data_IF_834875671035
#
_entry.id   IF_834875671035
#
_cell.length_a   1.000
_cell.length_b   1.000
_cell.length_c   1.000
_cell.angle_alpha   90.00
_cell.angle_beta   90.00
_cell.angle_gamma   90.00
#
_symmetry.space_group_name_H-M   'P 1'
#
loop_
_entity.id
_entity.type
_entity.pdbx_description
1 polymer ?
#
# COMPACT_ATOMS: atom_id res chain seq x y z
N UNK A 1 18.88 -18.85 3.38
CA UNK A 1 18.98 -20.01 2.03
C UNK A 1 19.99 -19.71 1.42
N UNK A 2 20.59 -20.68 0.77
CA UNK A 2 21.38 -20.91 0.01
C UNK A 2 21.51 -20.14 -1.32
N UNK A 3 22.47 -19.11 -1.76
CA UNK A 3 22.00 -18.50 -3.25
C UNK A 3 22.45 -19.23 -4.30
N UNK A 4 22.43 -19.20 -5.87
CA UNK A 4 22.92 -19.46 -6.80
C UNK A 4 24.27 -19.00 -6.89
N UNK A 5 24.72 -19.80 -7.44
CA UNK A 5 26.60 -19.70 -7.64
C UNK A 5 26.69 -19.85 -8.95
N UNK A 6 27.18 -18.19 -9.99
CA UNK A 6 27.12 -18.61 -11.31
C UNK A 6 29.19 -18.44 -11.42
N UNK A 7 29.12 -19.60 -11.93
CA UNK A 7 30.48 -19.57 -12.44
C UNK A 7 30.60 -18.99 -13.82
N UNK A 8 31.51 -17.58 -13.76
CA UNK A 8 32.15 -17.28 -14.82
C UNK A 8 33.56 -17.47 -15.28
N UNK A 9 33.43 -18.47 -16.28
CA UNK A 9 34.44 -18.59 -17.18
C UNK A 9 34.72 -17.96 -18.45
N UNK A 10 36.18 -17.14 -18.15
CA UNK A 10 36.37 -15.67 -19.27
C UNK A 10 37.08 -16.82 -21.13
N UNK A 11 36.40 -16.75 -22.08
CA UNK A 11 36.41 -16.86 -22.73
C UNK A 11 36.70 -15.67 -23.84
N UNK A 12 38.37 -15.93 -24.66
CA UNK A 12 38.88 -15.15 -26.01
C UNK A 12 38.60 -15.11 -26.69
N UNK A 13 38.71 -14.03 -26.96
CA UNK A 13 38.38 -13.53 -28.50
C UNK A 13 38.97 -14.02 -29.69
N UNK A 14 38.71 -14.36 -30.57
CA UNK A 14 38.93 -14.80 -31.89
C UNK A 14 38.28 -14.31 -32.97
N UNK A 15 38.98 -13.38 -34.02
CA UNK A 15 38.34 -12.94 -34.68
C UNK A 15 38.64 -13.48 -36.02
N UNK A 16 36.83 -13.16 -36.57
CA UNK A 16 36.58 -13.21 -38.28
C UNK A 16 36.89 -14.27 -39.35
N UNK A 17 35.52 -15.08 -39.85
CA UNK A 17 35.60 -14.57 -41.47
C UNK A 17 34.15 -14.35 -42.01
N UNK A 18 34.32 -13.52 -43.08
CA UNK A 18 32.87 -13.96 -43.49
C UNK A 18 33.35 -14.72 -45.00
N UNK A 19 31.98 -15.82 -45.33
CA UNK A 19 31.90 -16.41 -46.46
C UNK A 19 30.58 -16.67 -47.00
N UNK A 20 29.81 -17.26 -48.05
CA UNK A 20 28.82 -15.97 -48.97
C UNK A 20 26.95 -16.32 -48.63
N UNK A 21 26.48 -15.55 -48.89
CA UNK A 21 25.01 -15.85 -48.47
C UNK A 21 24.87 -17.05 -49.82
N UNK A 22 23.66 -18.03 -49.55
CA UNK A 22 22.85 -19.10 -50.30
C UNK A 22 22.09 -18.71 -49.81
N UNK A 23 20.67 -18.10 -50.87
CA UNK A 23 19.09 -18.20 -50.91
C UNK A 23 18.55 -19.40 -50.61
N UNK A 24 17.86 -19.45 -49.24
CA UNK A 24 17.19 -20.95 -49.14
C UNK A 24 15.88 -19.99 -49.17
N UNK A 25 14.66 -19.98 -50.01
CA UNK A 25 13.53 -19.54 -50.09
C UNK A 25 12.95 -20.92 -49.46
N UNK A 26 12.45 -20.60 -47.95
CA UNK A 26 11.33 -21.00 -47.41
C UNK A 26 10.61 -20.70 -46.50
N UNK A 27 9.23 -20.18 -47.01
CA UNK A 27 8.07 -20.33 -46.40
C UNK A 27 8.06 -18.75 -45.08
N UNK A 28 7.77 -18.00 -45.29
CA UNK A 28 6.92 -17.07 -44.15
C UNK A 28 5.88 -17.75 -43.63
N UNK A 29 6.23 -18.58 -42.33
CA UNK A 29 5.54 -18.53 -41.11
C UNK A 29 5.67 -17.26 -40.47
N UNK A 30 4.89 -16.54 -40.85
CA UNK A 30 4.55 -15.01 -40.02
C UNK A 30 4.40 -15.40 -39.07
N UNK A 31 5.79 -15.51 -37.39
CA UNK A 31 5.48 -15.67 -36.36
C UNK A 31 4.82 -14.61 -36.02
N UNK A 32 3.17 -14.72 -35.27
CA UNK A 32 2.46 -14.31 -34.68
C UNK A 32 2.64 -13.52 -33.29
N UNK A 33 3.83 -14.14 -32.69
CA UNK A 33 4.87 -13.52 -31.50
C UNK A 33 5.46 -12.06 -31.95
N UNK A 34 5.53 -11.90 -32.86
CA UNK A 34 5.82 -10.46 -34.03
C UNK A 34 4.94 -9.11 -33.37
N UNK A 35 3.72 -9.76 -34.04
CA UNK A 35 2.65 -8.49 -34.16
C UNK A 35 2.20 -8.69 -32.49
N UNK A 36 1.88 -9.39 -31.78
CA UNK A 36 1.98 -9.62 -30.07
C UNK A 36 3.19 -8.62 -29.19
N UNK A 37 4.62 -8.34 -29.62
CA UNK A 37 5.28 -7.76 -29.50
C UNK A 37 5.36 -5.91 -29.45
N UNK A 38 5.31 -5.11 -30.49
CA UNK A 38 5.46 -3.96 -30.58
C UNK A 38 4.81 -3.19 -29.33
N UNK A 39 4.21 -4.14 -28.65
CA UNK A 39 3.71 -3.24 -27.10
C UNK A 39 4.08 -3.39 -25.88
N UNK A 40 4.87 -4.39 -25.60
CA UNK A 40 5.55 -4.66 -24.50
C UNK A 40 4.91 -5.78 -23.62
N UNK A 41 4.05 -6.51 -24.10
CA UNK A 41 3.17 -7.41 -23.61
C UNK A 41 3.32 -9.17 -23.23
N UNK A 42 3.41 -9.61 -22.64
CA UNK A 42 3.83 -10.99 -22.73
C UNK A 42 2.80 -11.86 -22.80
N UNK A 43 2.20 -12.57 -23.18
CA UNK A 43 0.91 -13.24 -23.19
C UNK A 43 0.96 -15.24 -22.79
N UNK A 44 0.98 -15.10 -21.54
CA UNK A 44 0.99 -16.69 -21.42
C UNK A 44 0.28 -18.01 -21.67
N UNK A 45 0.90 -18.59 -22.14
CA UNK A 45 0.01 -19.64 -23.35
C UNK A 45 -0.84 -20.38 -22.60
N UNK A 46 -0.90 -20.43 -21.29
CA UNK A 46 -1.80 -21.03 -20.57
C UNK A 46 -2.87 -20.58 -19.77
N UNK A 47 -2.98 -19.57 -19.38
CA UNK A 47 -3.77 -18.40 -18.63
C UNK A 47 -3.64 -16.86 -19.24
N UNK A 48 -4.36 -16.14 -20.22
CA UNK A 48 -4.08 -14.86 -20.81
C UNK A 48 -3.89 -13.52 -20.27
N UNK A 49 -2.89 -13.99 -19.10
CA UNK A 49 -2.32 -13.07 -17.86
C UNK A 49 -1.25 -12.16 -18.68
N UNK A 50 -1.38 -10.74 -18.73
CA UNK A 50 -0.40 -10.00 -19.68
C UNK A 50 0.48 -9.44 -18.55
N UNK A 51 1.61 -9.69 -19.09
CA UNK A 51 2.92 -8.93 -18.05
C UNK A 51 3.88 -8.07 -18.68
N UNK A 52 3.48 -7.14 -18.35
CA UNK A 52 3.83 -5.63 -18.54
C UNK A 52 4.84 -5.07 -17.58
N UNK A 53 6.04 -4.06 -17.81
CA UNK A 53 6.43 -3.10 -16.70
C UNK A 53 5.53 -2.31 -15.57
N UNK A 54 5.74 -2.79 -14.10
CA UNK A 54 5.31 -2.30 -13.21
C UNK A 54 4.11 -3.32 -12.64
N UNK A 55 3.82 -4.27 -13.33
CA UNK A 55 3.25 -6.17 -12.79
C UNK A 55 3.90 -6.71 -11.63
N UNK A 56 3.32 -7.26 -10.57
CA UNK A 56 3.86 -7.69 -9.34
C UNK A 56 3.62 -9.14 -10.01
N UNK A 57 4.67 -10.00 -9.64
CA UNK A 57 4.28 -11.61 -10.08
C UNK A 57 4.92 -12.55 -9.03
N UNK A 58 4.82 -13.50 -9.29
CA UNK A 58 5.20 -14.79 -8.16
C UNK A 58 6.62 -15.16 -9.15
N UNK A 59 7.28 -15.90 -8.24
CA UNK A 59 8.44 -16.54 -8.97
C UNK A 59 8.68 -17.72 -8.28
N UNK A 60 8.75 -18.66 -8.83
CA UNK A 60 9.09 -20.05 -8.13
C UNK A 60 10.40 -20.30 -7.95
N UNK A 61 10.71 -20.71 -6.54
CA UNK A 61 11.91 -20.34 -6.07
C UNK A 61 12.85 -21.54 -6.55
N UNK A 62 14.17 -21.88 -7.16
CA UNK A 62 15.07 -22.29 -6.95
C UNK A 62 14.64 -23.88 -6.29
N UNK A 63 14.84 -24.98 -6.56
CA UNK A 63 14.57 -26.07 -6.12
C UNK A 63 13.49 -26.72 -5.73
N UNK A 64 12.15 -25.41 -5.52
CA UNK A 64 10.65 -25.74 -5.38
C UNK A 64 10.77 -26.39 -6.64
N UNK A 65 9.81 -27.97 -5.82
CA UNK A 65 9.35 -29.07 -7.02
C UNK A 65 7.66 -28.28 -7.20
N UNK A 66 7.52 -28.39 -8.66
CA UNK A 66 6.65 -28.02 -9.69
C UNK A 66 4.97 -28.34 -8.83
N UNK A 67 4.43 -27.09 -9.01
CA UNK A 67 3.21 -27.64 -8.28
C UNK A 67 2.11 -28.42 -8.62
N UNK A 68 1.78 -29.66 -7.89
CA UNK A 68 0.43 -30.76 -9.01
C UNK A 68 -0.20 -29.63 -9.72
N UNK A 69 -0.92 -30.15 -10.75
CA UNK A 69 -2.05 -29.56 -11.76
C UNK A 69 -3.16 -29.88 -10.60
N UNK A 70 -4.32 -27.85 -10.22
CA UNK A 70 -5.12 -28.09 -9.67
C UNK A 70 -4.64 -27.74 -7.93
N UNK A 71 -3.31 -28.20 -7.64
CA UNK A 71 -2.85 -27.75 -6.35
C UNK A 71 -1.54 -26.57 -6.43
N UNK A 72 -1.82 -25.16 -6.14
CA UNK A 72 -0.52 -24.29 -6.29
C UNK A 72 0.20 -24.46 -5.76
N UNK A 73 0.98 -23.62 -5.18
CA UNK A 73 1.98 -23.67 -4.14
C UNK A 73 1.52 -22.14 -3.14
N UNK A 74 1.27 -22.42 -1.86
CA UNK A 74 1.35 -21.20 -1.11
C UNK A 74 1.82 -19.95 -1.52
N UNK A 75 0.81 -18.78 -1.54
CA UNK A 75 1.93 -17.19 -1.45
C UNK A 75 3.12 -17.37 -0.82
N UNK A 76 2.73 -17.56 0.30
CA UNK A 76 4.02 -17.58 1.30
C UNK A 76 5.51 -18.52 0.64
N UNK A 77 5.33 -19.49 -0.11
CA UNK A 77 6.37 -19.79 -0.24
C UNK A 77 7.27 -19.61 -1.70
N UNK A 78 6.57 -18.78 -2.33
CA UNK A 78 6.73 -18.04 -3.64
C UNK A 78 7.58 -17.10 -3.53
N UNK A 79 8.17 -16.66 -4.42
CA UNK A 79 9.28 -15.35 -4.31
C UNK A 79 8.24 -14.21 -5.15
N UNK A 80 8.67 -12.96 -4.56
CA UNK A 80 7.36 -11.92 -5.10
C UNK A 80 8.60 -10.78 -5.49
N UNK A 81 8.07 -10.21 -6.76
CA UNK A 81 8.80 -9.48 -7.53
C UNK A 81 7.81 -8.20 -8.31
N UNK A 82 8.56 -6.81 -8.33
CA UNK A 82 7.85 -5.89 -9.53
C UNK A 82 8.88 -5.86 -11.11
N UNK A 83 8.31 -6.02 -12.11
CA UNK A 83 8.59 -5.72 -12.84
C UNK A 83 9.17 -4.84 -13.47
N UNK A 84 10.45 -4.19 -13.63
CA UNK A 84 10.87 -3.11 -14.37
C UNK A 84 11.02 -2.50 -15.71
N UNK A 85 11.13 -3.85 -16.30
CA UNK A 85 11.72 -3.97 -17.53
C UNK A 85 11.72 -5.62 -18.28
N UNK A 86 11.00 -5.40 -19.60
CA UNK A 86 11.16 -6.65 -20.29
C UNK A 86 12.26 -6.06 -21.59
N UNK A 87 12.89 -7.87 -21.65
CA UNK A 87 13.74 -7.35 -23.03
C UNK A 87 13.48 -8.31 -23.60
N UNK A 88 14.54 -8.48 -25.08
CA UNK A 88 14.01 -9.97 -25.45
C UNK A 88 15.45 -9.96 -26.07
N UNK A 89 16.28 -11.37 -25.75
CA UNK A 89 17.59 -12.02 -25.87
C UNK A 89 17.90 -12.47 -27.45
N UNK A 90 19.11 -12.75 -27.14
CA UNK A 90 19.33 -13.80 -28.72
C UNK A 90 18.39 -14.81 -28.36
N UNK A 91 17.77 -15.36 -29.84
CA UNK A 91 16.77 -16.28 -29.99
C UNK A 91 15.39 -16.65 -29.36
N UNK A 92 14.94 -14.84 -29.64
CA UNK A 92 13.41 -14.83 -28.70
C UNK A 92 13.49 -15.31 -27.42
N UNK A 93 14.52 -15.40 -26.71
CA UNK A 93 14.20 -15.66 -25.29
C UNK A 93 13.66 -14.26 -24.52
N UNK A 94 12.61 -14.41 -23.54
CA UNK A 94 11.86 -13.58 -22.94
C UNK A 94 12.82 -13.01 -21.39
N UNK A 95 13.65 -11.89 -21.35
CA UNK A 95 14.12 -11.61 -19.61
C UNK A 95 13.82 -10.53 -19.65
N UNK A 96 13.30 -10.60 -18.16
CA UNK A 96 12.52 -9.63 -17.68
C UNK A 96 13.98 -8.82 -16.15
N UNK A 97 13.72 -7.75 -16.10
CA UNK A 97 14.45 -7.46 -15.01
C UNK A 97 13.40 -6.70 -13.84
N UNK A 98 13.74 -7.34 -12.81
CA UNK A 98 12.59 -7.45 -11.64
C UNK A 98 13.57 -7.12 -10.50
N UNK A 99 12.78 -6.44 -9.49
CA UNK A 99 13.42 -5.64 -8.39
C UNK A 99 12.35 -6.65 -7.26
N UNK A 100 12.98 -7.51 -6.43
CA UNK A 100 12.36 -8.24 -5.31
C UNK A 100 11.39 -7.85 -4.45
N UNK A 101 10.49 -7.91 -3.72
CA UNK A 101 10.68 -8.19 -2.09
C UNK A 101 10.86 -9.51 -1.19
N UNK A 102 10.97 -8.68 -0.33
CA UNK A 102 11.48 -9.22 0.89
C UNK A 102 10.12 -9.15 2.01
N UNK A 103 9.88 -10.48 3.29
CA UNK A 103 9.46 -10.27 4.28
C UNK A 103 10.83 -10.16 4.89
N UNK A 104 9.97 -9.77 6.45
CA UNK A 104 10.34 -9.71 7.21
C UNK A 104 12.22 -10.51 8.12
N UNK A 105 11.55 -11.94 7.80
CA UNK A 105 11.98 -12.75 8.24
C UNK A 105 13.88 -13.28 6.60
N UNK A 106 13.24 -12.80 5.54
CA UNK A 106 14.27 -12.22 4.52
C UNK A 106 15.21 -11.41 4.89
N UNK A 107 14.78 -10.02 5.48
CA UNK A 107 15.39 -8.84 5.98
C UNK A 107 16.96 -9.41 7.36
N UNK A 108 16.00 -10.19 7.78
CA UNK A 108 16.69 -10.31 8.87
C UNK A 108 17.69 -11.30 8.72
N UNK A 109 17.62 -12.32 7.88
CA UNK A 109 18.84 -13.53 6.90
C UNK A 109 19.90 -12.15 6.79
N UNK A 110 19.47 -11.29 5.83
CA UNK A 110 20.27 -10.63 4.95
C UNK A 110 21.05 -9.93 6.02
N UNK A 111 20.88 -9.41 6.87
CA UNK A 111 21.92 -8.68 8.48
C UNK A 111 22.65 -9.53 8.69
N UNK A 112 21.87 -10.72 9.04
CA UNK A 112 22.45 -12.09 9.97
C UNK A 112 23.78 -12.48 8.79
N UNK A 113 23.62 -12.55 7.74
CA UNK A 113 24.50 -13.62 6.63
C UNK A 113 25.71 -12.31 6.47
N UNK A 114 25.77 -11.08 6.77
CA UNK A 114 26.78 -9.88 6.43
C UNK A 114 27.35 -9.77 8.19
N UNK A 115 26.70 -10.26 8.90
CA UNK A 115 27.32 -10.61 10.06
C UNK A 115 27.09 -8.98 10.98
N UNK A 116 25.91 -8.39 10.41
CA UNK A 116 24.99 -7.13 10.96
C UNK A 116 24.40 -7.34 11.86
N UNK A 117 24.35 -6.53 12.90
CA UNK A 117 22.90 -6.70 14.03
C UNK A 117 21.81 -5.82 13.41
N UNK A 118 20.53 -6.28 12.90
CA UNK A 118 19.37 -5.92 12.66
C UNK A 118 19.15 -4.83 14.17
N UNK A 119 18.58 -3.77 13.90
CA UNK A 119 18.10 -2.58 14.35
C UNK A 119 16.44 -3.42 15.17
N UNK A 120 16.08 -3.60 16.38
CA UNK A 120 15.40 -4.21 16.44
C UNK A 120 13.82 -3.07 16.69
N UNK A 121 14.29 -2.04 16.51
CA UNK A 121 13.06 -0.88 16.39
C UNK A 121 12.46 -1.15 15.66
N UNK A 122 13.57 -1.38 14.17
CA UNK A 122 13.22 -1.24 12.51
C UNK A 122 12.66 -2.32 12.42
N UNK A 123 13.37 -3.65 12.88
CA UNK A 123 11.97 -4.87 12.73
C UNK A 123 10.64 -4.77 13.82
N UNK A 124 10.93 -3.80 14.27
CA UNK A 124 9.47 -3.64 15.50
C UNK A 124 8.82 -3.17 14.70
N UNK A 125 8.87 -2.22 13.70
CA UNK A 125 7.80 -1.28 12.78
C UNK A 125 7.24 -2.36 11.36
N UNK A 126 7.99 -4.03 11.12
CA UNK A 126 7.27 -4.57 9.98
C UNK A 126 6.31 -5.34 10.40
N UNK A 127 5.38 -5.47 9.74
CA UNK A 127 4.22 -6.80 9.94
C UNK A 127 4.83 -8.00 9.60
N UNK A 128 4.55 -9.16 10.09
CA UNK A 128 4.99 -10.25 9.97
C UNK A 128 4.38 -11.14 8.03
N UNK A 129 3.29 -9.97 7.98
CA UNK A 129 2.51 -10.52 6.41
C UNK A 129 2.85 -9.41 5.43
N UNK A 130 3.46 -8.23 6.33
CA UNK A 130 4.28 -7.57 5.12
C UNK A 130 4.96 -7.85 3.94
N UNK A 131 5.10 -7.44 3.11
CA UNK A 131 6.13 -7.23 1.55
C UNK A 131 6.81 -6.31 2.03
N UNK A 132 7.91 -6.02 1.73
CA UNK A 132 8.86 -4.70 1.22
C UNK A 132 9.73 -4.78 0.13
N UNK A 133 9.96 -3.63 -0.62
CA UNK A 133 10.04 -4.00 -1.85
C UNK A 133 11.64 -2.93 -1.40
N UNK A 134 12.67 -3.84 -2.35
CA UNK A 134 13.78 -4.11 -2.28
C UNK A 134 14.76 -3.22 -3.54
N UNK A 135 15.39 -2.89 -3.26
CA UNK A 135 16.79 -2.24 -5.08
C UNK A 135 17.48 -3.98 -4.91
N UNK A 136 16.97 -4.67 -4.44
CA UNK A 136 17.94 -6.16 -5.12
C UNK A 136 17.36 -6.42 -6.28
N UNK A 137 18.05 -6.50 -7.58
CA UNK A 137 18.00 -6.65 -8.68
C UNK A 137 18.46 -7.70 -9.38
N UNK A 138 17.58 -8.36 -10.24
CA UNK A 138 17.81 -9.52 -10.49
C UNK A 138 17.14 -9.86 -12.47
N UNK A 139 17.76 -10.55 -13.06
CA UNK A 139 17.80 -10.98 -14.56
C UNK A 139 16.92 -12.39 -14.74
N UNK A 140 15.49 -12.67 -14.93
CA UNK A 140 15.46 -13.49 -15.36
C UNK A 140 14.46 -14.01 -16.35
N UNK A 141 14.28 -15.40 -16.51
CA UNK A 141 13.51 -15.81 -18.01
C UNK A 141 12.16 -15.32 -17.22
N UNK A 142 11.07 -14.89 -18.45
CA UNK A 142 9.77 -14.76 -18.18
C UNK A 142 8.95 -16.24 -17.76
N UNK A 143 10.11 -17.51 -18.39
CA UNK A 143 9.52 -18.50 -17.98
C UNK A 143 9.06 -19.22 -16.34
N UNK A 144 9.73 -18.40 -15.66
CA UNK A 144 10.24 -18.65 -14.17
C UNK A 144 8.94 -17.82 -13.36
N UNK A 145 7.80 -17.11 -13.90
CA UNK A 145 7.06 -16.57 -13.74
C UNK A 145 5.91 -17.55 -13.38
N UNK A 146 5.44 -17.86 -12.18
CA UNK A 146 4.02 -19.10 -11.83
C UNK A 146 3.24 -17.83 -12.21
N UNK A 147 2.31 -16.66 -11.37
CA UNK A 147 1.16 -15.81 -11.95
C UNK A 147 2.39 -14.46 -11.85
N UNK A 148 1.22 -13.90 -11.58
CA UNK A 148 0.73 -12.27 -11.69
C UNK A 148 -0.11 -11.67 -10.72
N UNK A 149 0.04 -11.00 -9.80
CA UNK A 149 -0.75 -11.11 -8.46
C UNK A 149 -0.57 -9.49 -8.26
N UNK A 150 -1.84 -8.90 -7.88
CA UNK A 150 -1.69 -7.60 -7.09
C UNK A 150 -1.09 -7.30 -5.67
N UNK A 151 -0.24 -6.41 -5.32
CA UNK A 151 0.57 -6.06 -3.99
C UNK A 151 -0.12 -4.33 -4.06
N UNK A 152 -0.78 -4.71 -3.04
CA UNK A 152 -1.17 -3.00 -2.58
C UNK A 152 -0.29 -2.24 -1.94
N UNK A 153 0.63 -0.66 -2.69
CA UNK A 153 1.39 -0.28 -1.89
C UNK A 153 0.86 0.55 -1.38
N UNK A 154 1.02 0.97 0.17
CA UNK A 154 0.45 1.50 0.90
C UNK A 154 1.12 3.12 0.53
N UNK A 155 0.60 3.84 -0.01
CA UNK A 155 0.87 5.52 0.14
C UNK A 155 -0.05 5.76 0.84
N UNK A 156 0.49 7.16 1.67
CA UNK A 156 0.06 8.29 2.14
C UNK A 156 -1.06 8.75 1.83
N UNK A 157 -1.47 8.59 0.10
CA UNK A 157 -1.98 10.22 -0.08
C UNK A 157 -3.40 9.32 -1.02
N UNK A 158 -3.47 8.01 -1.51
CA UNK A 158 -4.50 7.19 -2.07
C UNK A 158 -5.30 6.12 -1.81
N UNK A 159 -6.31 6.75 -1.91
CA UNK A 159 -7.94 6.11 -0.78
C UNK A 159 -7.74 4.73 -1.89
N UNK A 160 -7.46 3.63 -1.91
CA UNK A 160 -7.98 2.54 -1.98
C UNK A 160 -8.02 1.62 -0.88
N UNK A 161 -9.68 1.15 -0.69
CA UNK A 161 -9.94 -0.07 0.56
C UNK A 161 -8.67 -1.60 0.31
N UNK A 162 -8.46 -1.41 1.54
CA UNK A 162 -7.70 -2.77 1.96
C UNK A 162 -8.71 -4.07 1.56
N UNK A 163 -8.08 -4.47 0.18
CA UNK A 163 -9.11 -5.96 0.15
C UNK A 163 -8.40 -7.18 1.36
N UNK A 164 -9.44 -7.48 1.78
CA UNK A 164 -8.61 -8.05 3.42
C UNK A 164 -7.87 -9.50 2.82
N UNK A 165 -7.44 -9.64 1.59
CA UNK A 165 -6.64 -11.20 1.52
C UNK A 165 -5.42 -10.68 0.30
N UNK A 166 -5.64 -9.20 0.12
CA UNK A 166 -4.07 -8.81 -0.73
C UNK A 166 -2.88 -8.76 0.22
N UNK A 167 -1.42 -8.72 -0.71
CA UNK A 167 -0.31 -8.25 -0.51
C UNK A 167 -0.18 -7.30 -0.30
N UNK A 168 0.87 -6.79 0.86
CA UNK A 168 0.91 -5.27 0.95
C UNK A 168 2.26 -4.90 1.36
N UNK A 169 2.81 -3.30 0.69
CA UNK A 169 3.99 -2.94 1.24
C UNK A 169 3.76 -1.41 1.34
N UNK A 170 4.61 -1.16 2.16
CA UNK A 170 5.00 0.26 2.69
C UNK A 170 6.42 1.05 3.04
N UNK A 171 6.98 -0.30 2.98
CA UNK A 171 8.72 0.33 3.85
C UNK A 171 9.37 0.06 1.73
N UNK A 172 10.55 0.41 2.02
CA UNK A 172 11.61 -0.09 1.20
C UNK A 172 12.87 -0.36 1.60
N UNK A 173 13.38 -1.49 0.94
CA UNK A 173 14.75 -1.73 1.92
C UNK A 173 15.93 -1.79 0.89
N UNK A 174 16.74 -0.84 1.27
CA UNK A 174 18.54 -0.50 0.31
C UNK A 174 18.79 -1.66 1.12
N UNK A 175 18.93 -2.47 0.48
CA UNK A 175 20.03 -4.21 0.56
C UNK A 175 21.33 -3.87 0.60
N UNK A 176 21.88 -2.21 -0.17
CA UNK A 176 23.20 -1.79 -0.28
C UNK A 176 23.91 -1.20 1.30
N UNK A 177 22.63 -0.33 1.40
CA UNK A 177 23.30 0.57 2.69
C UNK A 177 22.69 -0.14 3.85
N UNK A 178 21.72 -1.23 3.94
CA UNK A 178 20.99 -1.63 4.81
C UNK A 178 19.90 -0.72 5.71
N UNK A 179 19.41 0.05 4.73
CA UNK A 179 18.68 1.01 5.40
C UNK A 179 17.13 0.54 5.32
N UNK A 180 16.21 1.19 5.93
CA UNK A 180 14.28 0.96 5.78
C UNK A 180 13.96 2.04 5.14
N UNK A 181 13.59 2.41 4.36
CA UNK A 181 12.66 3.67 3.88
C UNK A 181 11.06 3.16 4.14
N UNK A 182 10.59 3.99 3.50
CA UNK A 182 9.09 4.64 3.67
C UNK A 182 8.01 5.47 4.47
N UNK A 183 6.50 4.82 4.44
CA UNK A 183 6.00 5.68 5.33
C UNK A 183 5.78 5.07 6.50
N UNK A 184 6.11 6.05 7.14
CA UNK A 184 6.20 5.65 9.11
C UNK A 184 4.99 6.66 10.11
N UNK A 185 3.75 5.95 9.46
CA UNK A 185 2.40 6.66 10.19
C UNK A 185 2.93 6.24 11.93
N UNK A 186 2.77 7.80 12.85
CA UNK A 186 2.80 7.49 14.37
C UNK A 186 1.50 7.75 14.78
N UNK A 187 1.61 7.25 16.17
CA UNK A 187 0.24 8.17 16.66
C UNK A 187 1.54 9.52 17.53
N UNK A 188 0.77 10.42 17.40
CA UNK A 188 0.86 11.87 18.23
C UNK A 188 1.03 11.47 19.73
N UNK A 189 0.95 10.33 20.18
CA UNK A 189 1.26 10.29 21.93
C UNK A 189 2.17 9.28 22.37
N UNK A 190 2.00 8.01 21.65
CA UNK A 190 3.00 7.07 21.64
C UNK A 190 4.39 6.86 20.98
N UNK A 191 4.07 7.60 19.76
CA UNK A 191 4.95 7.48 18.89
C UNK A 191 4.91 5.68 18.15
N UNK A 192 4.28 5.01 18.50
CA UNK A 192 4.27 3.84 18.16
C UNK A 192 4.06 4.39 16.32
N UNK A 193 4.62 3.03 15.78
CA UNK A 193 3.94 3.30 13.92
C UNK A 193 2.36 2.31 14.10
N UNK A 194 1.72 2.76 13.40
CA UNK A 194 0.44 2.29 13.15
C UNK A 194 0.56 0.86 12.13
N UNK A 195 0.23 -0.36 12.65
CA UNK A 195 0.55 -1.06 11.95
C UNK A 195 -0.81 -2.07 11.32
N UNK A 196 -1.82 -1.36 11.48
CA UNK A 196 -3.63 -1.40 10.91
C UNK A 196 -4.04 -3.13 11.83
N UNK A 197 -4.09 -3.30 12.94
CA UNK A 197 -4.63 -3.98 13.87
C UNK A 197 -6.04 -3.04 14.29
N UNK A 198 -6.94 -4.10 14.45
CA UNK A 198 -8.25 -4.03 15.05
C UNK A 198 -8.09 -2.86 16.25
N UNK A 199 -7.12 -3.48 17.82
CA UNK A 199 -6.54 -3.00 18.91
C UNK A 199 -5.98 -1.34 18.77
N UNK A 200 -5.45 -1.05 17.42
CA UNK A 200 -4.95 -0.10 17.40
C UNK A 200 -5.27 1.25 16.57
N UNK A 201 -6.79 1.47 17.01
CA UNK A 201 -7.87 2.16 15.98
C UNK A 201 -7.36 3.45 16.49
N UNK A 202 -6.96 4.67 15.29
CA UNK A 202 -6.88 6.02 15.41
C UNK A 202 -7.69 6.54 15.11
N UNK A 203 -7.86 8.07 15.84
CA UNK A 203 -8.49 8.91 15.85
C UNK A 203 -7.25 10.13 15.25
N UNK A 204 -8.65 10.90 14.12
CA UNK A 204 -7.74 12.18 13.56
C UNK A 204 -8.21 13.28 13.66
N UNK A 205 -6.98 14.35 14.67
CA UNK A 205 -7.11 16.07 14.82
C UNK A 205 -6.83 16.34 13.70
N UNK A 206 -8.04 17.32 13.61
CA UNK A 206 -8.57 18.14 12.30
C UNK A 206 -7.39 19.29 12.44
N UNK A 207 -7.10 19.97 13.70
CA UNK A 207 -6.33 20.88 14.38
C UNK A 207 -4.65 20.84 14.19
N UNK A 208 -4.43 19.98 14.51
CA UNK A 208 -3.00 18.83 14.71
C UNK A 208 -2.33 18.28 13.70
N UNK A 209 -3.28 17.90 12.63
CA UNK A 209 -3.33 17.32 11.09
C UNK A 209 -2.14 15.75 11.88
N UNK A 210 -2.55 14.99 12.79
CA UNK A 210 -2.31 13.99 13.53
C UNK A 210 -3.18 13.10 14.15
N UNK A 211 -2.85 12.15 14.21
CA UNK A 211 -3.16 10.61 13.96
C UNK A 211 -3.27 9.95 15.96
N UNK A 212 -3.82 9.69 16.65
CA UNK A 212 -3.44 9.23 17.63
C UNK A 212 -4.18 7.63 18.11
N UNK A 213 -3.76 6.59 18.45
CA UNK A 213 -5.00 5.70 19.17
C UNK A 213 -5.51 5.60 20.21
N UNK A 214 -6.98 5.90 20.10
CA UNK A 214 -7.69 5.15 20.94
C UNK A 214 -7.49 4.63 22.62
N UNK A 215 -6.94 3.95 22.29
CA UNK A 215 -5.75 3.70 23.67
C UNK A 215 -4.81 4.78 24.57
N UNK A 216 -4.39 5.64 23.65
CA UNK A 216 -3.73 6.14 24.29
C UNK A 216 -4.46 7.63 24.57
N UNK A 217 -5.81 7.69 24.15
CA UNK A 217 -6.65 8.61 24.61
C UNK A 217 -7.59 8.46 25.43
N UNK A 218 -7.27 7.42 26.17
CA UNK A 218 -8.79 7.14 27.36
C UNK A 218 -8.87 7.59 28.67
N UNK A 219 -7.59 8.47 28.78
CA UNK A 219 -7.58 9.62 29.88
C UNK A 219 -8.41 10.36 29.80
N UNK A 220 -8.62 10.79 28.10
CA UNK A 220 -9.18 12.04 27.69
C UNK A 220 -10.46 12.07 27.02
N UNK A 221 -11.30 10.81 27.28
CA UNK A 221 -12.70 10.38 27.16
C UNK A 221 -13.55 11.44 26.91
N UNK A 222 -14.64 11.97 26.25
CA UNK A 222 -15.39 12.68 26.66
C UNK A 222 -16.39 12.33 27.13
N UNK A 223 -17.23 12.30 27.76
CA UNK A 223 -18.63 11.61 28.63
C UNK A 223 -19.39 11.58 27.56
N UNK A 224 -19.73 12.53 26.49
CA UNK A 224 -21.03 12.42 25.52
C UNK A 224 -20.33 12.85 24.08
N UNK A 225 -20.80 12.42 23.41
CA UNK A 225 -20.96 12.86 21.45
C UNK A 225 -21.32 14.52 21.32
N UNK A 226 -22.51 14.29 21.71
CA UNK A 226 -23.17 15.91 21.94
C UNK A 226 -22.36 17.22 22.72
N UNK A 227 -21.75 16.40 24.16
CA UNK A 227 -20.24 17.62 24.52
C UNK A 227 -19.42 17.60 23.88
N UNK A 228 -19.01 16.94 23.30
CA UNK A 228 -17.80 17.03 22.15
C UNK A 228 -18.07 17.85 21.00
N UNK A 229 -19.33 17.54 20.46
CA UNK A 229 -20.10 18.41 19.41
C UNK A 229 -20.24 19.93 19.26
N UNK A 230 -21.15 20.31 20.98
CA UNK A 230 -21.56 21.21 21.71
C UNK A 230 -20.27 22.24 21.91
N UNK A 231 -19.27 21.44 22.50
CA UNK A 231 -18.20 22.22 22.84
C UNK A 231 -16.76 22.57 21.22
N UNK A 232 -17.20 22.04 20.52
CA UNK A 232 -16.62 22.60 19.00
C UNK A 232 -17.56 23.60 18.50
N UNK A 233 -18.85 23.50 18.55
CA UNK A 233 -19.25 24.69 17.94
C UNK A 233 -19.25 25.95 18.95
N UNK A 234 -19.18 25.95 20.25
CA UNK A 234 -18.73 26.92 21.00
C UNK A 234 -18.28 28.05 21.03
N UNK A 235 -16.69 26.54 20.43
CA UNK A 235 -15.41 27.74 19.94
C UNK A 235 -14.92 27.82 18.79
N UNK A 236 -16.48 27.93 17.84
CA UNK A 236 -16.41 28.43 16.40
C UNK A 236 -17.37 29.30 16.00
N UNK A 237 -18.43 29.74 16.95
CA UNK A 237 -19.48 30.04 17.01
C UNK A 237 -19.40 31.60 16.28
N UNK A 238 -18.56 31.95 16.04
CA UNK A 238 -18.17 33.45 14.68
C UNK A 238 -18.83 32.64 13.18
N UNK A 239 -20.19 33.65 13.54
CA UNK A 239 -20.30 33.16 11.78
C UNK A 239 -21.46 31.76 11.25
N UNK A 240 -21.56 30.84 11.74
CA UNK A 240 -21.93 29.81 11.46
C UNK A 240 -23.37 30.49 10.93
N UNK A 241 -23.45 30.03 9.63
CA UNK A 241 -23.99 30.11 8.57
C UNK A 241 -25.13 29.18 8.56
N UNK A 242 -26.26 28.59 9.51
CA UNK A 242 -27.19 27.55 9.59
C UNK A 242 -28.17 27.18 8.11
N UNK A 243 -28.49 28.26 7.56
CA UNK A 243 -29.02 28.61 6.02
C UNK A 243 -29.19 27.10 5.44
N UNK A 244 -30.44 26.87 5.56
CA UNK A 244 -30.70 25.00 4.72
C UNK A 244 -30.82 24.02 5.70
N UNK A 245 -29.38 24.31 6.85
CA UNK A 245 -29.19 22.66 8.00
C UNK A 245 -30.05 22.60 9.08
N UNK A 246 -30.34 21.46 9.21
CA UNK A 246 -31.15 20.90 10.43
C UNK A 246 -29.93 20.70 11.08
N UNK A 247 -30.41 21.44 12.55
CA UNK A 247 -29.73 21.86 13.62
C UNK A 247 -29.13 20.24 14.30
N UNK A 248 -29.56 19.42 14.06
CA UNK A 248 -29.72 17.85 14.32
C UNK A 248 -28.59 17.15 13.51
N UNK A 249 -28.58 17.31 12.22
CA UNK A 249 -27.59 16.73 11.14
C UNK A 249 -26.44 17.72 11.39
N UNK A 250 -26.69 18.72 11.31
CA UNK A 250 -25.26 19.71 12.05
C UNK A 250 -24.32 19.09 13.07
N UNK A 251 -24.99 18.72 14.38
CA UNK A 251 -24.79 18.02 15.78
C UNK A 251 -24.15 16.45 15.06
N UNK A 252 -24.63 16.22 14.76
CA UNK A 252 -24.86 14.81 14.07
C UNK A 252 -23.26 14.39 13.37
N UNK A 253 -23.33 15.56 12.37
CA UNK A 253 -21.89 15.80 11.54
C UNK A 253 -20.49 15.88 12.39
N UNK A 254 -20.75 16.34 13.42
CA UNK A 254 -20.13 16.89 14.52
C UNK A 254 -19.26 15.78 15.48
N UNK A 255 -20.32 15.04 15.60
CA UNK A 255 -20.94 13.60 16.12
C UNK A 255 -19.77 12.26 15.27
N UNK A 256 -19.40 12.82 13.81
CA UNK A 256 -18.76 11.67 13.60
C UNK A 256 -17.39 11.72 14.06
N UNK A 257 -16.92 11.29 14.37
CA UNK A 257 -15.49 11.13 14.32
C UNK A 257 -14.78 10.52 13.23
N UNK A 258 -13.77 11.52 12.83
CA UNK A 258 -12.43 10.66 11.91
C UNK A 258 -11.62 9.72 12.15
N UNK A 259 -11.99 8.08 12.10
CA UNK A 259 -11.47 7.18 12.47
C UNK A 259 -10.43 6.90 11.07
N UNK A 260 -8.94 6.27 11.59
CA UNK A 260 -8.42 5.71 10.69
C UNK A 260 -8.62 4.66 10.08
N UNK A 261 -9.27 4.02 8.96
CA UNK A 261 -8.71 2.45 8.36
C UNK A 261 -8.28 1.88 8.59
N UNK A 262 -7.97 0.91 8.28
CA UNK A 262 -7.07 -0.15 7.89
C UNK A 262 -5.87 0.46 6.72
N UNK A 263 -6.62 1.09 6.15
CA UNK A 263 -6.20 1.62 4.80
C UNK A 263 -5.15 2.99 4.79
N UNK A 264 -5.43 3.41 6.25
CA UNK A 264 -4.66 4.33 6.64
C UNK A 264 -4.99 5.90 5.69
N UNK A 265 -6.30 5.88 4.96
CA UNK A 265 -6.32 7.49 3.99
C UNK A 265 -7.88 7.68 4.53
N UNK A 266 -8.38 8.72 4.97
CA UNK A 266 -9.32 9.65 5.23
C UNK A 266 -10.02 9.22 4.26
N UNK A 267 -11.13 8.28 4.10
CA UNK A 267 -12.05 8.06 2.80
C UNK A 267 -13.56 8.08 3.61
N UNK A 268 -14.31 8.07 2.61
CA UNK A 268 -15.66 8.29 2.78
C UNK A 268 -16.22 9.76 3.90
N UNK A 269 -16.93 9.02 4.90
CA UNK A 269 -17.32 9.72 5.26
C UNK A 269 -16.24 10.60 6.38
N UNK A 270 -15.11 10.26 6.37
CA UNK A 270 -14.30 11.19 6.91
C UNK A 270 -13.46 12.92 6.14
N UNK A 271 -13.86 12.21 4.82
CA UNK A 271 -13.72 13.29 4.12
C UNK A 271 -14.57 14.43 4.21
N UNK A 272 -16.12 13.94 4.04
CA UNK A 272 -17.34 15.36 4.11
C UNK A 272 -16.94 15.50 5.64
N UNK A 273 -17.02 14.63 7.09
CA UNK A 273 -16.63 15.47 8.25
C UNK A 273 -15.80 16.65 8.60
N UNK A 274 -14.42 16.56 7.63
CA UNK A 274 -13.73 17.49 7.48
C UNK A 274 -13.74 18.21 7.03
N UNK A 275 -14.52 18.65 5.87
CA UNK A 275 -15.21 19.47 5.15
C UNK A 275 -16.27 20.41 5.95
N UNK A 276 -17.55 19.40 6.52
CA UNK A 276 -18.31 20.14 7.41
C UNK A 276 -17.45 21.10 8.26
N UNK A 277 -16.33 20.50 9.40
CA UNK A 277 -15.93 20.94 10.27
C UNK A 277 -15.10 22.15 10.00
N UNK A 278 -14.16 22.18 8.96
CA UNK A 278 -13.98 23.11 8.41
C UNK A 278 -14.52 24.92 7.50
N UNK A 279 -15.77 24.35 7.33
CA UNK A 279 -16.34 25.69 7.09
C UNK A 279 -17.58 26.04 8.46
N UNK A 280 -18.00 24.86 9.12
CA UNK A 280 -18.12 26.04 10.74
C UNK A 280 -16.82 26.86 10.95
N UNK A 281 -16.04 26.23 11.06
CA UNK A 281 -14.75 26.84 11.72
C UNK A 281 -14.26 27.99 10.92
N UNK A 282 -14.77 28.56 9.27
CA UNK A 282 -14.32 29.90 8.91
C UNK A 282 -15.79 30.01 9.21
N UNK A 283 -16.51 29.85 9.90
CA UNK A 283 -17.91 30.71 9.26
C UNK A 283 -18.72 30.53 7.43
N UNK A 284 -18.67 29.74 7.09
CA UNK A 284 -18.41 29.70 5.46
C UNK A 284 -19.90 29.23 5.35
N UNK A 285 -20.52 29.42 3.69
CA UNK A 285 -21.85 28.52 4.40
C UNK A 285 -21.45 27.63 2.93
N UNK A 286 -22.25 26.18 3.33
CA UNK A 286 -21.90 25.09 3.03
C UNK A 286 -22.75 24.90 1.28
N UNK A 287 -22.02 24.11 0.38
CA UNK A 287 -22.77 23.91 -0.51
C UNK A 287 -23.99 23.03 -0.65
N UNK A 288 -25.02 22.85 -1.85
CA UNK A 288 -26.69 22.30 -1.28
C UNK A 288 -25.69 20.63 -0.98
N UNK A 289 -24.66 20.30 -1.71
CA UNK A 289 -24.63 18.66 -1.73
C UNK A 289 -24.13 18.14 -0.19
N UNK A 290 -23.36 19.53 0.13
CA UNK A 290 -23.28 19.42 1.75
C UNK A 290 -24.36 19.23 2.69
N UNK A 291 -25.50 20.32 2.56
CA UNK A 291 -26.52 20.65 3.54
C UNK A 291 -27.19 19.13 2.92
N UNK A 292 -27.17 18.61 2.40
CA UNK A 292 -28.59 17.63 1.92
C UNK A 292 -27.49 16.79 2.65
N UNK A 293 -26.00 15.99 2.56
CA UNK A 293 -25.46 14.97 3.02
C UNK A 293 -25.71 15.64 5.02
N UNK A 294 -25.23 16.75 5.58
CA UNK A 294 -25.71 16.99 6.75
C UNK A 294 -27.11 16.60 7.39
N UNK A 295 -27.68 17.56 6.55
CA UNK A 295 -29.35 16.83 6.86
C UNK A 295 -29.71 15.00 6.69
N UNK A 296 -29.17 14.64 5.67
CA UNK A 296 -29.05 13.20 6.00
C UNK A 296 -28.72 12.34 7.25
N UNK A 297 -27.65 13.31 7.63
CA UNK A 297 -26.71 12.80 9.07
C UNK A 297 -27.78 13.28 10.44
N UNK A 298 -28.51 13.77 10.38
CA UNK A 298 -30.09 13.84 11.63
C UNK A 298 -30.66 12.73 11.74
N UNK A 299 -30.73 12.21 10.62
CA UNK A 299 -31.43 10.69 10.94
C UNK A 299 -31.06 9.86 11.67
N UNK A 300 -29.73 9.94 11.87
CA UNK A 300 -28.49 8.88 11.90
C UNK A 300 -28.23 9.34 14.12
N UNK A 301 -28.89 10.30 14.11
CA UNK A 301 -28.35 11.33 15.40
C UNK A 301 -28.41 10.57 16.55
N UNK A 302 -29.13 9.76 16.69
CA UNK A 302 -29.27 8.38 18.08
C UNK A 302 -28.26 7.71 17.87
N UNK A 303 -27.47 7.51 16.65
CA UNK A 303 -26.92 6.18 16.37
C UNK A 303 -25.13 7.22 17.32
N UNK A 304 -25.05 8.21 15.73
CA UNK A 304 -23.89 8.87 16.46
C UNK A 304 -23.75 9.47 17.95
N UNK A 305 -24.85 9.32 18.38
CA UNK A 305 -24.62 9.99 20.35
C UNK A 305 -23.81 8.84 21.15
N UNK A 306 -23.91 7.42 20.38
CA UNK A 306 -23.48 6.61 21.20
C UNK A 306 -21.81 6.24 21.03
N UNK A 307 -21.20 7.34 20.25
CA UNK A 307 -19.94 6.99 19.78
C UNK A 307 -18.43 7.73 20.81
N UNK A 308 -17.66 7.38 20.89
CA UNK A 308 -16.46 7.21 21.95
C UNK A 308 -15.97 9.07 21.09
N UNK A 309 -15.78 9.76 22.16
CA UNK A 309 -14.87 11.07 21.83
C UNK A 309 -13.83 11.41 22.57
N UNK A 310 -12.32 12.09 22.19
CA UNK A 310 -11.23 12.12 22.76
C UNK A 310 -10.99 13.94 22.73
N UNK A 311 -10.66 14.49 23.80
CA UNK A 311 -9.78 15.70 23.58
C UNK A 311 -8.17 15.44 23.08
N UNK A 312 -8.11 16.50 21.82
CA UNK A 312 -6.83 16.03 21.57
C UNK A 312 -5.52 16.62 22.92
N UNK A 313 -4.63 15.26 23.04
CA UNK A 313 -3.62 16.30 23.90
C UNK A 313 -2.83 17.23 23.40
N UNK A 314 -2.46 17.35 22.60
CA UNK A 314 -1.41 18.20 21.88
C UNK A 314 -2.52 19.65 21.46
N UNK A 315 -3.58 19.88 21.08
CA UNK A 315 -4.42 21.31 21.29
C UNK A 315 -5.33 20.87 22.39
N UNK A 316 -5.86 20.64 23.25
CA UNK A 316 -6.93 20.72 23.48
C UNK A 316 -8.12 20.83 22.76
N UNK A 317 -8.17 20.59 21.54
CA UNK A 317 -10.12 20.80 20.81
C UNK A 317 -10.38 19.07 21.19
N UNK A 318 -11.57 19.51 21.73
CA UNK A 318 -12.86 18.39 21.50
C UNK A 318 -13.12 17.69 20.07
N UNK A 319 -13.18 16.30 19.73
CA UNK A 319 -13.38 15.72 19.00
C UNK A 319 -12.23 14.96 17.54
N UNK A 320 -11.66 14.28 18.62
CA UNK A 320 -10.88 13.28 17.85
C UNK A 320 -11.50 11.89 18.47
#
# INVERSE_FOLDING_TARGET
>A
MPRATSNSKRSRRTTARKAPYLKVSSNRSECQLKDTFERGTILDEYERTIITPGCYVLVQPDGLALAAIGNPHPISAMWRAVVEEIRIGEKEIVVLRISWFYSRSDIIAKFENEGRKTNSEVLGWLSMDESVLTNDVDYIEATTIDDVMDIFCWESDKIVGKPSEMLWYRFNFDVLNYRIGGFKSRCSVCRAIYVGDDEEEQRYCDRCDRWAHTRCLQDKKIQSAQVAASGFLSRNTVGINSAGVDSNGLIASLMIPVIRPKSCIINGNGTSVLAVRRRVQCGDVMSKEMQSWVNKQGKRFTEHSKVTFYICPLCGVTAI
#
